data_IF_474769211907
#
_entry.id   IF_474769211907
#
_cell.length_a   1.000
_cell.length_b   1.000
_cell.length_c   1.000
_cell.angle_alpha   90.00
_cell.angle_beta   90.00
_cell.angle_gamma   90.00
#
_symmetry.space_group_name_H-M   'P 1'
#
loop_
_entity.id
_entity.type
_entity.pdbx_description
1 polymer ?
#
# COMPACT_ATOMS: atom_id res chain seq x y z
N UNK A 1 13.28 4.25 -3.89
CA UNK A 1 13.19 5.59 -4.30
C UNK A 1 12.75 5.47 -5.76
N UNK A 2 13.40 5.01 -6.35
CA UNK A 2 13.52 5.31 -7.94
C UNK A 2 12.15 5.12 -8.86
N UNK A 3 11.75 4.13 -8.26
CA UNK A 3 9.90 4.12 -8.76
C UNK A 3 8.83 4.86 -8.52
N UNK A 4 9.28 5.35 -6.75
CA UNK A 4 8.48 6.56 -6.20
C UNK A 4 8.63 8.02 -6.77
N UNK A 5 10.24 8.12 -7.05
CA UNK A 5 10.10 9.40 -7.85
C UNK A 5 9.48 9.58 -9.66
N UNK A 6 9.51 8.61 -9.79
CA UNK A 6 8.70 8.62 -11.29
C UNK A 6 7.31 8.72 -11.78
N UNK A 7 6.47 7.91 -10.59
CA UNK A 7 5.30 7.61 -10.85
C UNK A 7 4.36 8.66 -10.17
N UNK A 8 3.25 9.38 -10.15
CA UNK A 8 2.16 10.86 -10.32
C UNK A 8 1.30 10.51 -10.48
N UNK A 9 0.27 10.00 -9.10
CA UNK A 9 -1.38 9.80 -9.53
C UNK A 9 -2.42 10.51 -8.55
N UNK A 10 -3.18 11.05 -8.58
CA UNK A 10 -3.85 11.43 -7.94
C UNK A 10 -4.11 10.34 -6.39
N UNK A 11 -4.43 9.46 -6.79
CA UNK A 11 -4.65 8.65 -5.44
C UNK A 11 -3.57 7.69 -5.59
N UNK A 12 -2.34 8.08 -5.52
CA UNK A 12 -0.89 7.44 -4.91
C UNK A 12 -0.06 8.18 -3.93
N UNK A 13 -0.02 7.83 -2.83
CA UNK A 13 0.58 9.16 -1.77
C UNK A 13 1.58 9.67 -2.52
N UNK A 14 1.66 10.94 -2.17
CA UNK A 14 2.68 11.63 -2.61
C UNK A 14 4.15 12.05 -1.79
N UNK A 15 5.08 10.91 -2.83
CA UNK A 15 6.64 11.25 -1.75
C UNK A 15 7.14 12.96 -1.99
N UNK A 16 6.92 13.40 -0.71
CA UNK A 16 7.85 14.48 -0.64
C UNK A 16 9.14 15.17 -0.97
N UNK A 17 9.61 13.79 -0.13
CA UNK A 17 11.09 14.03 0.64
C UNK A 17 11.87 12.98 0.97
N UNK A 18 12.88 12.89 0.87
CA UNK A 18 13.69 11.91 1.72
C UNK A 18 15.22 12.21 2.54
N UNK A 19 15.46 11.45 3.49
CA UNK A 19 16.67 12.09 4.32
C UNK A 19 17.37 10.58 4.70
N UNK A 20 17.86 9.97 3.58
CA UNK A 20 18.42 8.89 3.35
C UNK A 20 19.36 8.13 4.70
N UNK A 21 20.47 9.22 5.49
CA UNK A 21 20.71 9.25 6.30
C UNK A 21 20.70 9.04 7.70
N UNK A 22 19.06 9.15 7.62
CA UNK A 22 18.16 8.78 8.90
C UNK A 22 17.30 7.77 8.30
N UNK A 23 17.43 7.12 7.03
CA UNK A 23 16.66 6.15 6.54
C UNK A 23 14.86 6.84 6.66
N UNK A 24 14.51 7.99 6.25
CA UNK A 24 13.05 8.75 6.54
C UNK A 24 12.92 9.17 5.39
N UNK A 25 11.24 8.73 5.23
CA UNK A 25 10.38 9.58 4.26
C UNK A 25 9.75 9.98 4.49
N UNK A 26 9.40 11.27 3.49
CA UNK A 26 8.87 12.20 3.93
C UNK A 26 7.59 12.48 2.98
N UNK A 27 6.14 12.23 3.18
CA UNK A 27 4.81 12.16 2.28
C UNK A 27 4.04 13.47 2.56
N UNK A 28 3.23 13.27 1.79
CA UNK A 28 2.02 14.60 1.84
C UNK A 28 0.87 13.83 3.15
N UNK A 29 0.09 15.39 3.96
CA UNK A 29 -0.36 13.87 5.36
C UNK A 29 -1.77 14.10 4.50
N UNK A 30 -2.31 13.00 5.59
CA UNK A 30 -3.63 12.63 5.14
C UNK A 30 -4.69 12.38 6.98
N UNK A 31 -5.05 13.93 6.61
CA UNK A 31 -5.88 13.93 8.00
C UNK A 31 -6.95 13.33 8.70
N UNK A 32 -7.47 12.24 7.75
CA UNK A 32 -8.17 11.28 7.81
C UNK A 32 -7.43 9.79 8.33
N UNK A 33 -6.40 10.23 8.18
CA UNK A 33 -5.64 8.78 8.41
C UNK A 33 -5.72 7.46 7.65
N UNK A 34 -6.15 6.65 8.23
CA UNK A 34 -5.56 5.49 6.66
C UNK A 34 -7.91 4.79 6.97
N UNK A 35 -8.31 4.21 6.06
CA UNK A 35 -9.45 4.02 5.49
C UNK A 35 -9.72 2.28 6.69
N UNK A 36 -8.79 1.60 7.14
CA UNK A 36 -8.89 0.98 8.25
C UNK A 36 -9.27 1.27 9.55
N UNK A 37 -8.60 2.84 9.96
CA UNK A 37 -8.89 3.20 11.26
C UNK A 37 -10.46 4.23 10.97
N UNK A 38 -10.85 4.46 10.19
CA UNK A 38 -11.80 4.98 9.40
C UNK A 38 -13.33 3.86 9.68
N UNK A 39 -13.11 2.62 9.09
CA UNK A 39 -14.11 1.38 8.98
C UNK A 39 -14.07 1.20 10.48
N UNK A 40 -13.08 1.13 11.02
CA UNK A 40 -13.46 0.89 12.64
C UNK A 40 -13.82 1.54 13.32
N UNK A 41 -14.36 2.89 13.39
CA UNK A 41 -14.41 4.26 13.69
C UNK A 41 -14.10 4.37 15.17
N UNK A 42 -12.37 4.53 14.98
CA UNK A 42 -11.49 4.76 15.37
C UNK A 42 -11.59 5.68 16.44
N UNK A 43 -11.29 6.35 17.52
CA UNK A 43 -11.84 7.41 18.25
C UNK A 43 -13.17 7.85 17.96
N UNK A 44 -13.58 7.26 18.23
CA UNK A 44 -15.30 7.71 17.80
C UNK A 44 -15.83 8.19 16.35
N UNK A 45 -14.88 8.26 15.30
CA UNK A 45 -15.16 9.08 14.29
C UNK A 45 -16.33 8.32 13.65
N UNK A 46 -17.52 9.45 12.82
CA UNK A 46 -18.75 8.55 12.19
C UNK A 46 -18.41 8.03 10.96
N UNK A 47 -19.29 6.90 10.78
CA UNK A 47 -19.03 6.14 9.65
C UNK A 47 -19.26 7.31 8.68
N UNK A 48 -18.01 6.28 7.33
CA UNK A 48 -18.34 6.83 5.62
C UNK A 48 -19.52 7.07 5.41
N UNK A 49 -19.91 8.00 4.70
CA UNK A 49 -21.41 7.81 3.74
C UNK A 49 -21.05 7.04 2.94
N UNK A 50 -22.22 6.31 2.11
CA UNK A 50 -22.12 4.95 1.51
C UNK A 50 -21.51 5.93 0.05
N UNK A 51 -21.96 7.37 -0.38
CA UNK A 51 -21.42 8.02 -1.49
C UNK A 51 -19.85 7.70 -1.49
N UNK A 52 -19.35 8.42 -0.07
CA UNK A 52 -17.54 7.97 -0.11
C UNK A 52 -17.17 6.81 -0.39
N UNK A 53 -17.82 6.05 0.36
CA UNK A 53 -17.32 4.39 0.32
C UNK A 53 -17.02 4.14 -1.25
N UNK A 54 -18.03 4.13 -2.25
CA UNK A 54 -18.21 4.24 -3.29
C UNK A 54 -16.90 5.05 -4.24
N UNK A 55 -16.68 6.29 -4.24
CA UNK A 55 -16.35 6.65 -4.55
C UNK A 55 -14.37 6.57 -4.32
N UNK A 56 -14.20 6.23 -2.87
CA UNK A 56 -12.73 5.76 -2.46
C UNK A 56 -12.81 4.22 -2.98
N UNK A 57 -13.66 3.37 -3.54
CA UNK A 57 -13.02 2.20 -4.04
C UNK A 57 -13.05 2.65 -5.73
N UNK A 58 -13.80 3.53 -6.30
CA UNK A 58 -13.40 3.67 -7.42
C UNK A 58 -11.86 4.67 -7.72
N UNK A 59 -11.72 5.49 -6.75
CA UNK A 59 -10.27 5.85 -6.71
C UNK A 59 -8.82 5.39 -6.21
N UNK A 60 -9.21 4.24 -5.86
CA UNK A 60 -8.43 2.72 -5.10
C UNK A 60 -8.21 2.17 -6.90
N UNK A 61 -8.88 1.49 -7.51
CA UNK A 61 -9.14 1.15 -8.60
C UNK A 61 -8.72 1.82 -9.68
N UNK A 62 -9.05 2.96 -10.01
CA UNK A 62 -8.01 3.82 -10.48
C UNK A 62 -6.13 3.93 -10.17
N UNK A 63 -5.62 4.12 -9.39
CA UNK A 63 -4.60 3.60 -8.83
C UNK A 63 -4.26 2.53 -9.15
N UNK A 64 -4.65 1.67 -8.98
CA UNK A 64 -4.16 0.86 -9.48
C UNK A 64 -4.16 -0.17 -10.82
N UNK A 65 -4.93 0.63 -12.03
CA UNK A 65 -5.18 0.34 -13.43
C UNK A 65 -3.82 1.30 -13.61
N UNK A 66 -3.40 2.12 -13.29
CA UNK A 66 -2.38 3.10 -13.87
C UNK A 66 -0.78 2.41 -13.07
N UNK A 67 -1.12 1.82 -11.62
CA UNK A 67 0.01 0.80 -11.61
C UNK A 67 0.78 0.00 -12.69
N UNK A 68 -0.68 -1.11 -12.65
CA UNK A 68 -0.65 -1.87 -13.62
C UNK A 68 -0.34 -1.74 -15.44
N UNK A 69 -0.72 -0.49 -15.83
CA UNK A 69 -0.60 0.01 -16.86
C UNK A 69 0.61 0.42 -17.31
N UNK A 70 1.19 0.90 -16.13
CA UNK A 70 2.80 1.47 -16.17
C UNK A 70 3.88 0.70 -17.34
N UNK A 71 4.27 1.32 -18.33
CA UNK A 71 5.26 1.07 -18.88
C UNK A 71 7.07 1.12 -18.64
N UNK A 72 7.61 0.53 -18.77
CA UNK A 72 8.01 -0.71 -20.20
C UNK A 72 7.44 -1.84 -19.03
N UNK A 73 7.25 -1.92 -17.62
CA UNK A 73 6.62 -3.36 -17.28
C UNK A 73 5.30 -2.54 -16.11
N UNK A 74 4.36 -3.28 -15.57
CA UNK A 74 3.87 -2.87 -14.49
C UNK A 74 4.16 -3.30 -13.18
N UNK A 75 3.43 -2.12 -12.38
CA UNK A 75 4.04 -1.90 -11.00
C UNK A 75 3.14 -2.67 -10.11
N UNK A 76 3.16 -3.96 -9.07
CA UNK A 76 2.02 -4.34 -8.51
C UNK A 76 2.66 -4.13 -7.30
N UNK A 77 1.44 -3.39 -6.29
CA UNK A 77 1.70 -3.17 -4.83
C UNK A 77 1.91 -3.86 -3.71
N UNK A 78 1.21 -4.89 -4.14
CA UNK A 78 1.63 -6.33 -3.16
C UNK A 78 1.23 -6.53 -1.61
N UNK A 79 1.09 -5.02 -1.43
CA UNK A 79 0.47 -4.87 0.00
C UNK A 79 -0.90 -3.94 0.39
N UNK A 80 -1.67 -4.23 -0.62
CA UNK A 80 -3.27 -3.86 -0.95
C UNK A 80 -4.08 -4.08 0.47
N UNK A 81 -4.11 -2.98 1.70
CA UNK A 81 -5.06 -3.47 2.45
C UNK A 81 -5.76 -1.89 2.52
N UNK A 82 -6.34 -2.08 3.30
CA UNK A 82 -7.40 -0.76 4.08
C UNK A 82 -6.44 0.10 4.82
N UNK A 83 -5.54 -0.78 5.87
CA UNK A 83 -4.51 0.25 6.62
C UNK A 83 -3.57 1.04 5.50
N UNK A 84 -3.18 0.76 4.30
CA UNK A 84 -2.31 1.20 3.93
C UNK A 84 -3.04 2.21 2.67
N UNK A 85 -4.20 2.62 2.55
CA UNK A 85 -5.26 3.63 1.80
C UNK A 85 -5.51 4.39 2.99
N UNK A 86 -5.14 5.61 2.59
CA UNK A 86 -4.81 7.08 3.56
C UNK A 86 -6.12 7.97 3.08
N UNK A 87 -6.63 8.80 3.66
CA UNK A 87 -7.58 9.63 3.17
C UNK A 87 -7.33 11.28 4.17
N UNK A 88 -7.60 11.87 2.53
CA UNK A 88 -6.91 13.66 3.30
C UNK A 88 -8.58 13.89 4.44
N UNK A 89 -8.31 15.09 4.34
CA UNK A 89 -9.63 15.93 4.63
C UNK A 89 -11.16 16.28 4.42
N UNK A 90 -11.38 15.40 3.25
CA UNK A 90 -12.14 15.21 2.19
C UNK A 90 -12.46 14.53 1.73
N UNK A 91 -11.94 12.69 2.30
CA UNK A 91 -12.12 11.51 1.91
C UNK A 91 -11.42 11.24 0.78
N UNK A 92 -10.62 11.83 -0.23
CA UNK A 92 -10.04 11.87 -1.22
C UNK A 92 -8.79 10.41 -0.50
N UNK A 93 -9.23 9.35 -1.35
CA UNK A 93 -8.08 8.07 -1.16
C UNK A 93 -6.88 8.27 -1.68
N UNK A 94 -5.45 8.13 -1.36
CA UNK A 94 -4.79 7.53 -1.97
C UNK A 94 -3.90 6.35 -1.26
N UNK A 95 -3.40 5.74 -2.12
CA UNK A 95 -2.60 4.25 -1.65
C UNK A 95 -0.88 4.29 -1.21
N UNK A 96 -0.71 4.41 -0.23
CA UNK A 96 0.45 4.70 0.61
C UNK A 96 1.08 2.86 0.35
N UNK A 97 1.98 3.00 1.50
CA UNK A 97 3.02 1.81 1.78
C UNK A 97 3.28 1.05 0.80
N UNK A 98 3.93 1.69 0.12
CA UNK A 98 4.93 1.23 -1.38
C UNK A 98 6.23 0.35 -1.28
N UNK A 99 6.37 0.38 -0.11
CA UNK A 99 7.63 -0.43 0.28
C UNK A 99 8.05 -1.86 -0.39
N UNK A 100 6.84 -2.54 -0.40
CA UNK A 100 6.94 -3.81 -1.20
C UNK A 100 6.47 -3.49 -2.38
N UNK A 101 6.47 -2.43 -3.56
CA UNK A 101 6.15 -2.49 -4.62
C UNK A 101 7.56 -3.03 -5.73
N UNK A 102 7.39 -3.81 -6.48
CA UNK A 102 8.40 -4.96 -7.24
C UNK A 102 7.86 -4.51 -8.73
N UNK A 103 8.58 -4.65 -10.10
CA UNK A 103 8.34 -4.20 -11.17
C UNK A 103 7.93 -5.96 -11.81
N UNK A 104 6.91 -6.20 -12.46
CA UNK A 104 6.43 -7.76 -13.33
C UNK A 104 7.65 -7.32 -14.20
N UNK A 105 9.00 -8.95 -14.23
CA UNK A 105 9.85 -9.17 -15.12
C UNK A 105 8.74 -9.48 -16.34
N UNK A 106 9.48 -9.19 -17.98
CA UNK A 106 8.24 -9.45 -18.95
C UNK A 106 8.16 -10.91 -19.38
N UNK A 107 8.82 -11.35 -18.44
CA UNK A 107 8.95 -12.97 -19.19
C UNK A 107 7.45 -13.77 -18.97
N UNK A 108 6.44 -13.96 -19.93
CA UNK A 108 5.60 -14.19 -20.36
C UNK A 108 4.78 -15.24 -18.98
N UNK A 109 3.73 -14.56 -19.48
CA UNK A 109 2.38 -15.18 -18.95
C UNK A 109 2.26 -15.97 -17.56
N UNK A 110 3.16 -16.41 -17.04
CA UNK A 110 2.99 -17.56 -15.62
C UNK A 110 2.10 -16.76 -14.49
N UNK A 111 1.08 -16.92 -13.92
CA UNK A 111 0.63 -16.84 -13.10
C UNK A 111 2.12 -17.28 -11.51
N UNK A 112 2.83 -16.64 -11.43
CA UNK A 112 3.51 -17.02 -10.48
C UNK A 112 3.89 -16.06 -9.54
N UNK A 113 3.31 -17.33 -8.41
CA UNK A 113 3.42 -16.69 -6.77
C UNK A 113 4.71 -16.83 -6.93
N UNK A 114 5.30 -15.37 -7.24
CA UNK A 114 6.66 -15.24 -6.32
C UNK A 114 6.71 -15.31 -5.24
N UNK A 115 7.08 -16.31 -4.36
CA UNK A 115 7.55 -16.16 -2.83
C UNK A 115 9.02 -15.71 -2.96
N UNK A 116 8.78 -14.70 -2.00
CA UNK A 116 9.96 -13.74 -1.66
C UNK A 116 10.48 -14.02 -0.44
N UNK A 117 11.68 -14.95 0.04
CA UNK A 117 11.83 -15.05 1.55
C UNK A 117 12.00 -13.78 1.86
N UNK A 118 11.29 -12.85 2.82
CA UNK A 118 11.87 -11.48 3.20
C UNK A 118 11.87 -12.07 4.67
N UNK A 119 13.37 -11.59 4.92
CA UNK A 119 13.55 -11.90 6.38
C UNK A 119 12.48 -11.47 7.12
N UNK A 120 11.92 -11.51 8.26
CA UNK A 120 10.76 -10.49 9.05
C UNK A 120 12.21 -10.00 10.44
N UNK A 121 12.34 -8.75 9.40
CA UNK A 121 12.98 -7.39 10.36
C UNK A 121 11.94 -7.25 11.39
N UNK A 122 11.68 -7.45 12.29
CA UNK A 122 11.74 -6.93 14.26
C UNK A 122 10.13 -7.07 14.29
N UNK A 123 9.67 -7.99 15.11
CA UNK A 123 9.80 -8.29 16.50
C UNK A 123 9.60 -9.48 17.45
N UNK A 124 9.43 -9.95 18.06
CA UNK A 124 9.38 -11.33 19.05
C UNK A 124 9.18 -12.49 18.42
N UNK A 125 10.44 -13.20 18.58
CA UNK A 125 10.45 -15.02 18.25
C UNK A 125 10.58 -15.65 19.54
N UNK A 126 10.15 -16.30 20.18
CA UNK A 126 10.52 -17.85 21.08
C UNK A 126 9.06 -18.00 21.78
N UNK A 127 8.73 -19.71 21.48
CA UNK A 127 9.65 -20.85 21.06
C UNK A 127 8.52 -21.90 20.52
N UNK A 128 8.86 -23.00 19.92
CA UNK A 128 7.91 -24.16 19.44
C UNK A 128 7.47 -25.03 20.73
N UNK A 129 7.07 -26.19 20.19
CA UNK A 129 6.81 -27.44 20.23
C UNK A 129 6.38 -27.93 19.32
N UNK A 130 7.24 -29.03 18.86
CA UNK A 130 6.90 -30.16 18.15
C UNK A 130 5.85 -31.35 18.54
N UNK A 131 5.26 -31.99 17.77
CA UNK A 131 4.66 -33.46 17.31
C UNK A 131 4.77 -34.07 15.78
N UNK A 132 5.52 -34.83 15.75
CA UNK A 132 5.92 -35.68 14.17
C UNK A 132 4.99 -36.36 14.27
N UNK A 133 4.97 -37.28 13.08
CA UNK A 133 4.23 -38.83 12.76
C UNK A 133 2.56 -39.02 12.71
N UNK A 134 2.53 -39.33 11.40
CA UNK A 134 2.05 -40.97 11.10
C UNK A 134 2.36 -40.53 9.40
#
# INVERSE_FOLDING_TARGET
LEILSRIRHPHLLLLVGACPDHGCLVYEYMENGSLEDRLRRKHGTPPISWFDRIRIAWEVASALLFLHSSKPRPVVHRDLKPANILLDRNFVSKIGDVGLCTLIPVDHETMATVYKNTALVGHTVTWIQSTKGL
#
